data_IF_137198976471
#
_entry.id   IF_137198976471
#
_cell.length_a   1.000
_cell.length_b   1.000
_cell.length_c   1.000
_cell.angle_alpha   90.00
_cell.angle_beta   90.00
_cell.angle_gamma   90.00
#
_symmetry.space_group_name_H-M   'P 1'
#
loop_
_entity.id
_entity.type
_entity.pdbx_description
1 polymer ?
#
# COMPACT_ATOMS: atom_id res chain seq x y z
N UNK A 1 -15.39 -1.04 -4.01
CA UNK A 1 -14.21 -0.41 -5.00
C UNK A 1 -13.94 -1.05 -6.10
N UNK A 2 -13.89 -2.90 -6.35
CA UNK A 2 -13.98 -2.79 -7.75
C UNK A 2 -14.85 -2.30 -8.73
N UNK A 3 -15.93 -2.08 -8.15
CA UNK A 3 -17.21 -1.41 -9.25
C UNK A 3 -16.47 -0.24 -10.09
N UNK A 4 -16.46 0.57 -8.82
CA UNK A 4 -15.90 1.92 -9.56
C UNK A 4 -14.63 1.58 -10.30
N UNK A 5 -13.58 0.75 -9.96
CA UNK A 5 -12.43 0.82 -11.18
C UNK A 5 -12.86 -0.31 -12.86
N UNK A 6 -14.54 -0.84 -12.63
CA UNK A 6 -15.05 -1.17 -13.48
C UNK A 6 -15.87 -0.54 -14.11
N UNK A 7 -16.71 1.22 -13.62
CA UNK A 7 -17.72 1.42 -14.33
C UNK A 7 -16.75 2.69 -15.02
N UNK A 8 -15.49 2.84 -13.94
CA UNK A 8 -14.77 4.04 -14.41
C UNK A 8 -13.47 3.87 -15.12
N UNK A 9 -12.69 2.90 -15.31
CA UNK A 9 -11.66 2.77 -16.02
C UNK A 9 -11.56 1.57 -17.00
N UNK A 10 -12.25 0.12 -16.62
CA UNK A 10 -12.19 -1.04 -17.25
C UNK A 10 -13.21 -1.50 -18.16
N UNK A 11 -14.24 -0.92 -17.67
CA UNK A 11 -15.57 -1.16 -18.44
C UNK A 11 -15.87 -2.52 -18.76
N UNK A 12 -16.07 -3.31 -17.88
CA UNK A 12 -16.03 -4.50 -17.54
C UNK A 12 -14.85 -5.58 -18.64
N UNK A 13 -13.69 -5.16 -19.00
CA UNK A 13 -12.54 -5.72 -19.28
C UNK A 13 -12.00 -6.87 -18.27
N UNK A 14 -12.00 -8.13 -18.97
CA UNK A 14 -10.97 -9.25 -18.24
C UNK A 14 -9.87 -9.64 -18.57
N UNK A 15 -9.25 -10.30 -17.51
CA UNK A 15 -7.64 -10.52 -17.99
C UNK A 15 -7.69 -11.04 -19.03
N UNK A 16 -8.43 -12.21 -19.48
CA UNK A 16 -8.88 -12.45 -20.55
C UNK A 16 -8.76 -11.43 -22.00
N UNK A 17 -8.76 -10.48 -22.04
CA UNK A 17 -8.71 -9.52 -22.99
C UNK A 17 -7.07 -9.02 -23.19
N UNK A 18 -6.66 -8.79 -21.96
CA UNK A 18 -5.14 -8.86 -22.06
C UNK A 18 -4.47 -9.78 -22.20
N UNK A 19 -4.90 -11.11 -22.22
CA UNK A 19 -4.16 -12.54 -22.31
C UNK A 19 -4.21 -12.54 -23.78
N UNK A 20 -5.72 -12.18 -24.49
CA UNK A 20 -5.45 -12.65 -25.79
C UNK A 20 -5.42 -11.43 -26.69
N UNK A 21 -4.40 -10.45 -26.07
CA UNK A 21 -4.02 -9.18 -27.10
C UNK A 21 -2.37 -9.39 -26.85
N UNK A 22 -2.02 -9.92 -26.09
CA UNK A 22 -0.28 -9.86 -25.52
C UNK A 22 0.41 -10.04 -26.80
N UNK A 23 -0.18 -11.03 -27.94
CA UNK A 23 0.72 -11.36 -29.00
C UNK A 23 0.40 -10.14 -30.09
N UNK A 24 -0.41 -9.39 -29.95
CA UNK A 24 -0.70 -8.46 -31.07
C UNK A 24 -0.14 -6.55 -30.33
N UNK A 25 0.42 -6.65 -29.44
CA UNK A 25 0.87 -5.40 -29.22
C UNK A 25 2.58 -5.97 -28.13
N UNK A 26 3.19 -4.65 -27.83
CA UNK A 26 4.47 -4.78 -27.69
C UNK A 26 4.53 -4.43 -25.95
N UNK A 27 3.71 -5.10 -25.50
CA UNK A 27 3.67 -5.56 -24.17
C UNK A 27 3.97 -6.97 -24.23
N UNK A 28 4.96 -7.59 -23.53
CA UNK A 28 5.00 -8.96 -23.54
C UNK A 28 4.73 -10.03 -22.11
N UNK A 29 4.82 -8.56 -21.26
CA UNK A 29 4.86 -9.06 -19.72
C UNK A 29 3.74 -8.17 -19.00
N UNK A 30 3.02 -8.62 -18.42
CA UNK A 30 1.90 -8.12 -17.39
C UNK A 30 1.79 -8.34 -15.78
N UNK A 31 2.46 -7.47 -14.91
CA UNK A 31 1.72 -8.44 -13.54
C UNK A 31 1.29 -7.14 -12.67
N UNK A 32 0.01 -7.61 -11.61
CA UNK A 32 -0.22 -6.68 -10.69
C UNK A 32 0.29 -7.28 -9.45
N UNK A 33 0.43 -6.92 -8.87
CA UNK A 33 1.26 -7.32 -7.41
C UNK A 33 0.09 -7.25 -6.11
N UNK A 34 -0.20 -8.16 -5.70
CA UNK A 34 -0.94 -8.61 -4.03
C UNK A 34 -0.41 -9.16 -3.12
N UNK A 35 -1.18 -9.63 -2.11
CA UNK A 35 -0.90 -10.48 -0.63
C UNK A 35 -1.80 -11.40 -0.85
N UNK A 36 -1.33 -12.80 -0.87
CA UNK A 36 -2.25 -13.59 0.10
C UNK A 36 -2.24 -13.65 1.45
N UNK A 37 -3.13 -13.09 1.66
CA UNK A 37 -3.34 -12.65 3.25
C UNK A 37 -3.56 -14.10 4.57
N UNK A 38 -4.08 -15.26 3.39
CA UNK A 38 -3.99 -16.83 4.26
C UNK A 38 -2.59 -17.19 4.74
N UNK A 39 -1.49 -17.15 3.59
CA UNK A 39 -0.15 -17.55 3.67
C UNK A 39 0.44 -16.36 4.33
N UNK A 40 0.68 -15.03 3.97
CA UNK A 40 1.49 -14.46 4.06
C UNK A 40 2.55 -14.01 3.00
N UNK A 41 2.01 -14.61 1.72
CA UNK A 41 3.20 -14.64 0.80
C UNK A 41 2.77 -13.47 -0.57
N UNK A 42 3.71 -13.36 -1.57
CA UNK A 42 3.30 -12.85 -2.72
C UNK A 42 1.63 -13.23 -3.33
N UNK A 43 1.03 -12.83 -4.22
CA UNK A 43 0.12 -12.98 -5.08
C UNK A 43 0.56 -12.19 -5.86
N UNK A 44 0.66 -12.71 -6.84
CA UNK A 44 0.39 -11.98 -8.82
C UNK A 44 -0.51 -12.44 -9.76
N UNK A 45 -0.60 -11.17 -10.34
CA UNK A 45 -1.61 -11.50 -11.57
C UNK A 45 -1.06 -11.65 -12.78
N UNK A 46 0.15 -12.54 -13.04
CA UNK A 46 0.49 -12.25 -14.05
C UNK A 46 -0.12 -12.83 -15.85
N UNK A 47 0.26 -11.77 -16.82
CA UNK A 47 -0.18 -12.32 -17.66
C UNK A 47 0.97 -12.31 -18.32
N UNK A 48 1.75 -13.04 -19.29
CA UNK A 48 3.02 -12.85 -20.42
C UNK A 48 2.95 -14.27 -21.11
N UNK A 49 3.79 -13.74 -22.47
CA UNK A 49 3.45 -14.62 -23.57
C UNK A 49 4.01 -15.80 -23.05
N UNK A 50 4.06 -17.16 -24.07
CA UNK A 50 4.10 -18.39 -23.94
C UNK A 50 5.73 -18.54 -23.95
N UNK A 51 6.61 -19.06 -22.80
CA UNK A 51 8.19 -19.33 -22.73
C UNK A 51 7.74 -20.73 -22.68
N UNK A 52 9.18 -21.19 -23.54
CA UNK A 52 9.34 -22.88 -23.40
C UNK A 52 9.21 -23.34 -24.39
N UNK A 53 10.30 -24.23 -25.54
CA UNK A 53 9.86 -25.00 -26.30
C UNK A 53 10.05 -26.64 -26.23
N UNK A 54 9.68 -27.37 -24.94
CA UNK A 54 9.75 -28.42 -24.78
C UNK A 54 9.04 -28.53 -23.26
N UNK A 55 7.43 -29.29 -23.36
CA UNK A 55 6.74 -29.78 -23.01
C UNK A 55 5.84 -29.17 -22.35
N UNK A 56 4.47 -30.00 -22.59
CA UNK A 56 2.83 -29.61 -22.25
C UNK A 56 2.62 -29.20 -21.06
N UNK A 57 3.32 -28.70 -19.80
CA UNK A 57 3.13 -28.64 -18.71
C UNK A 57 2.37 -27.25 -18.00
N UNK A 58 2.28 -27.14 -17.15
CA UNK A 58 1.32 -25.75 -16.76
C UNK A 58 2.24 -24.84 -16.82
N UNK A 59 3.59 -24.95 -17.21
CA UNK A 59 4.93 -23.76 -16.56
C UNK A 59 5.31 -22.67 -17.59
N UNK A 60 4.59 -22.89 -18.82
CA UNK A 60 4.60 -21.97 -19.78
C UNK A 60 4.32 -20.56 -20.01
N UNK A 61 3.67 -20.48 -18.71
CA UNK A 61 3.07 -18.69 -18.46
C UNK A 61 3.72 -18.46 -17.19
N UNK A 62 3.44 -16.90 -16.89
CA UNK A 62 3.61 -16.69 -15.45
C UNK A 62 2.56 -17.12 -14.63
N UNK A 63 2.63 -16.92 -13.74
CA UNK A 63 1.67 -17.57 -12.57
C UNK A 63 0.75 -16.51 -12.23
N UNK A 64 -0.61 -17.24 -11.60
CA UNK A 64 -2.05 -16.31 -11.59
C UNK A 64 -1.83 -16.97 -9.77
N UNK A 65 -1.23 -15.91 -9.08
CA UNK A 65 -1.19 -16.56 -7.56
C UNK A 65 0.47 -16.95 -7.13
N UNK A 66 0.60 -17.96 -6.02
CA UNK A 66 1.69 -18.36 -5.86
C UNK A 66 1.38 -19.96 -5.91
N UNK A 67 2.81 -20.50 -5.03
CA UNK A 67 3.05 -21.86 -4.88
C UNK A 67 2.19 -22.16 -4.39
N UNK A 68 1.91 -21.88 -3.11
CA UNK A 68 0.15 -22.55 -2.52
C UNK A 68 -0.59 -22.52 -2.80
N UNK A 69 -1.29 -21.24 -3.38
CA UNK A 69 -2.52 -21.04 -4.08
C UNK A 69 -2.34 -20.17 -5.23
N UNK A 70 -2.70 -21.41 -6.88
CA UNK A 70 -3.04 -20.91 -8.13
C UNK A 70 -4.05 -20.85 -8.34
N UNK A 71 -4.47 -19.78 -9.01
CA UNK A 71 -5.59 -19.78 -10.02
C UNK A 71 -5.19 -20.17 -11.24
N UNK A 72 -5.86 -21.02 -12.17
CA UNK A 72 -5.53 -21.76 -13.72
C UNK A 72 -5.91 -20.65 -14.57
N UNK A 73 -5.39 -20.67 -15.48
CA UNK A 73 -5.47 -19.52 -16.67
C UNK A 73 -6.88 -19.40 -17.32
N UNK A 74 -7.17 -20.71 -17.40
CA UNK A 74 -8.62 -20.81 -17.64
C UNK A 74 -9.73 -20.35 -16.98
N UNK A 75 -9.82 -20.27 -15.82
CA UNK A 75 -10.68 -19.48 -14.27
C UNK A 75 -10.40 -18.11 -14.43
N UNK A 76 -9.16 -17.79 -14.18
CA UNK A 76 -8.12 -16.26 -14.28
C UNK A 76 -8.97 -15.64 -15.24
N UNK A 77 -8.89 -16.05 -16.72
CA UNK A 77 -8.78 -15.31 -17.67
C UNK A 77 -10.55 -14.41 -17.90
N UNK A 78 -11.59 -15.05 -16.78
CA UNK A 78 -12.91 -14.38 -16.27
C UNK A 78 -12.49 -12.84 -15.50
N UNK A 79 -11.06 -12.69 -14.46
CA UNK A 79 -11.32 -11.91 -13.54
C UNK A 79 -11.40 -10.49 -14.27
N UNK A 80 -12.17 -10.11 -13.00
CA UNK A 80 -11.95 -8.60 -14.15
C UNK A 80 -10.85 -7.74 -13.88
N UNK A 81 -10.29 -6.82 -14.61
CA UNK A 81 -9.56 -6.15 -14.55
C UNK A 81 -9.44 -5.09 -13.29
N UNK A 82 -10.62 -4.53 -13.36
CA UNK A 82 -11.02 -4.04 -12.13
C UNK A 82 -10.81 -4.56 -10.54
N UNK A 83 -10.64 -5.84 -10.42
CA UNK A 83 -10.85 -6.63 -9.69
C UNK A 83 -9.14 -6.75 -8.90
N UNK A 84 -8.35 -7.05 -10.43
CA UNK A 84 -6.72 -7.16 -9.81
C UNK A 84 -6.06 -6.14 -9.13
N UNK A 85 -6.74 -4.57 -10.22
CA UNK A 85 -6.24 -3.55 -9.24
C UNK A 85 -7.23 -3.36 -7.70
N UNK A 86 -8.08 -3.74 -7.73
CA UNK A 86 -8.93 -3.73 -6.07
C UNK A 86 -7.79 -4.51 -5.70
N UNK A 87 -7.54 -5.57 -5.66
CA UNK A 87 -6.54 -6.50 -4.83
C UNK A 87 -4.93 -5.83 -5.09
N UNK A 88 -4.89 -5.17 -5.82
CA UNK A 88 -3.47 -4.45 -5.92
C UNK A 88 -3.19 -2.87 -5.47
N UNK A 89 -4.71 -2.52 -4.79
CA UNK A 89 -4.50 -1.67 -4.35
C UNK A 89 -5.54 -1.02 -2.71
N UNK A 90 -6.11 -2.46 -1.85
CA UNK A 90 -6.80 -2.27 -1.18
C UNK A 90 -5.71 -2.19 0.42
N UNK A 91 -5.21 -1.27 0.70
CA UNK A 91 -4.26 -1.06 1.43
C UNK A 91 -4.99 -1.79 2.98
N UNK A 92 -4.16 -2.40 4.20
CA UNK A 92 -4.77 -2.45 5.43
C UNK A 92 -5.67 -1.92 5.99
N UNK A 93 -5.20 -0.74 5.99
CA UNK A 93 -6.29 0.25 7.25
C UNK A 93 -6.81 1.20 6.53
N UNK A 94 -7.64 1.39 5.16
CA UNK A 94 -8.45 1.64 3.94
C UNK A 94 -9.57 0.83 4.16
N UNK A 95 -9.17 -0.38 3.34
CA UNK A 95 -10.17 -1.60 3.02
C UNK A 95 -9.77 -2.65 3.73
N UNK A 96 -10.66 -3.71 3.67
CA UNK A 96 -10.72 -5.23 4.27
C UNK A 96 -10.04 -5.45 2.81
N UNK A 97 -9.97 -7.26 3.24
CA UNK A 97 -9.20 -8.01 2.28
C UNK A 97 -10.26 -8.31 0.88
N UNK A 98 -9.97 -8.53 -0.20
CA UNK A 98 -10.68 -8.80 -1.36
C UNK A 98 -10.61 -10.63 -1.00
N UNK A 99 -12.14 -11.47 -1.13
CA UNK A 99 -12.19 -12.75 -0.59
C UNK A 99 -12.44 -13.56 -1.77
N UNK A 100 -11.55 -14.45 -2.52
CA UNK A 100 -11.72 -15.21 -3.75
C UNK A 100 -12.28 -16.27 -3.26
N UNK A 101 -13.11 -16.63 -3.90
CA UNK A 101 -13.84 -16.61 -5.31
C UNK A 101 -15.04 -15.59 -4.74
N UNK A 102 -15.29 -15.33 -3.47
CA UNK A 102 -16.89 -15.23 -3.05
C UNK A 102 -17.13 -13.74 -3.54
N UNK A 103 -16.02 -12.74 -3.47
CA UNK A 103 -16.16 -11.18 -4.14
C UNK A 103 -15.84 -11.25 -5.76
N UNK A 104 -15.49 -12.41 -6.11
CA UNK A 104 -15.17 -11.66 -7.55
C UNK A 104 -16.51 -11.83 -8.63
N UNK A 105 -16.82 -11.63 -9.06
CA UNK A 105 -17.57 -11.46 -10.11
C UNK A 105 -16.95 -12.71 -11.92
N UNK A 106 -17.01 -13.74 -11.46
CA UNK A 106 -16.38 -14.71 -12.24
C UNK A 106 -17.43 -15.15 -13.36
N UNK A 107 -17.36 -15.73 -14.56
CA UNK A 107 -18.29 -16.20 -15.89
C UNK A 107 -19.07 -17.54 -15.07
N UNK A 108 -20.09 -17.84 -16.03
CA UNK A 108 -20.70 -19.13 -15.91
C UNK A 108 -20.19 -20.47 -16.50
N UNK A 109 -19.15 -20.02 -16.29
CA UNK A 109 -18.16 -21.20 -17.83
C UNK A 109 -17.73 -22.69 -16.69
N UNK A 110 -18.30 -23.97 -17.18
CA UNK A 110 -18.20 -25.23 -16.63
C UNK A 110 -17.00 -25.31 -15.61
N UNK A 111 -15.46 -24.78 -16.11
CA UNK A 111 -14.26 -24.97 -15.59
C UNK A 111 -14.33 -23.41 -14.59
N UNK A 112 -15.09 -22.69 -14.38
CA UNK A 112 -14.89 -21.83 -13.43
C UNK A 112 -16.01 -22.33 -12.32
N UNK A 113 -17.35 -22.92 -12.36
CA UNK A 113 -17.80 -23.81 -11.18
C UNK A 113 -16.94 -24.71 -10.73
N UNK A 114 -16.54 -25.60 -11.45
CA UNK A 114 -15.61 -26.71 -11.01
C UNK A 114 -14.70 -26.01 -10.00
N UNK A 115 -14.37 -25.26 -10.76
CA UNK A 115 -12.65 -24.67 -9.95
C UNK A 115 -13.65 -24.02 -8.18
N UNK A 116 -14.30 -23.24 -8.85
CA UNK A 116 -15.19 -22.73 -6.86
C UNK A 116 -15.51 -23.51 -6.33
N UNK A 117 -16.31 -24.64 -6.65
CA UNK A 117 -16.93 -26.01 -6.21
C UNK A 117 -15.78 -26.33 -5.13
N UNK A 118 -14.91 -26.22 -5.40
CA UNK A 118 -13.90 -27.28 -5.01
C UNK A 118 -12.57 -25.99 -4.17
N UNK A 119 -12.69 -24.73 -4.47
CA UNK A 119 -11.70 -23.81 -3.80
C UNK A 119 -12.09 -23.20 -2.51
N UNK A 120 -11.40 -23.13 -0.95
CA UNK A 120 -12.15 -22.79 0.00
C UNK A 120 -11.48 -21.52 -0.08
N UNK A 121 -12.52 -20.28 0.37
CA UNK A 121 -11.96 -18.70 0.62
C UNK A 121 -10.40 -18.57 0.65
N UNK A 122 -10.15 -17.77 0.18
CA UNK A 122 -9.11 -17.15 0.43
C UNK A 122 -9.20 -15.37 0.68
N UNK A 123 -8.23 -14.80 1.44
CA UNK A 123 -7.75 -13.61 1.55
C UNK A 123 -6.76 -12.69 0.53
N UNK A 124 -7.31 -12.20 -0.08
CA UNK A 124 -6.39 -11.33 -1.09
C UNK A 124 -6.27 -9.37 -0.34
N UNK A 125 -5.06 -8.90 -0.39
CA UNK A 125 -4.75 -7.73 0.02
C UNK A 125 -3.90 -6.79 -1.10
N UNK A 126 -3.64 -5.91 -0.89
CA UNK A 126 -2.48 -4.51 -1.35
C UNK A 126 -1.13 -5.54 -1.47
N UNK A 127 -0.38 -5.55 -2.79
CA UNK A 127 0.94 -5.42 -2.76
C UNK A 127 2.05 -4.92 -2.36
N UNK A 128 1.76 -4.09 -1.73
CA UNK A 128 2.73 -3.12 -1.29
C UNK A 128 3.41 -3.76 0.38
N UNK A 129 2.57 -4.66 0.75
CA UNK A 129 2.77 -5.23 2.11
C UNK A 129 4.17 -6.17 1.79
N UNK A 130 4.77 -6.66 0.38
CA UNK A 130 5.56 -7.80 -0.10
C UNK A 130 6.62 -7.08 -1.17
N UNK A 131 5.66 -6.74 -2.36
CA UNK A 131 6.77 -5.70 -3.01
C UNK A 131 5.87 -4.47 -3.40
N UNK A 132 6.45 -3.48 -3.25
CA UNK A 132 5.77 -2.35 -3.26
C UNK A 132 6.22 -1.46 -4.94
N UNK A 133 7.54 -2.12 -5.20
CA UNK A 133 8.08 -1.48 -6.14
C UNK A 133 7.78 -1.93 -7.42
N UNK A 134 6.77 -3.43 -7.41
CA UNK A 134 6.93 -3.99 -8.55
C UNK A 134 8.15 -5.12 -9.43
N UNK A 135 9.56 -4.91 -8.38
CA UNK A 135 10.50 -5.59 -9.33
C UNK A 135 10.92 -6.81 -8.81
N UNK A 136 10.11 -7.72 -8.05
CA UNK A 136 10.24 -8.75 -8.32
C UNK A 136 9.29 -9.85 -9.58
N UNK A 137 8.14 -9.39 -9.76
CA UNK A 137 7.88 -9.17 -11.39
C UNK A 137 8.69 -9.34 -12.43
N UNK A 138 9.58 -7.91 -12.45
CA UNK A 138 10.48 -7.85 -13.53
C UNK A 138 11.87 -8.78 -13.36
N UNK A 139 12.17 -9.43 -12.05
CA UNK A 139 13.23 -10.18 -12.02
C UNK A 139 12.97 -12.06 -12.22
N UNK A 140 11.27 -11.95 -12.12
CA UNK A 140 10.76 -13.10 -12.80
C UNK A 140 10.51 -13.46 -13.81
N UNK A 141 10.16 -12.24 -14.98
CA UNK A 141 10.24 -12.10 -15.92
C UNK A 141 11.76 -12.22 -16.60
N UNK A 142 12.65 -11.50 -16.00
CA UNK A 142 14.12 -12.25 -16.76
C UNK A 142 14.53 -13.36 -16.73
N UNK A 143 14.21 -14.02 -15.29
CA UNK A 143 14.30 -15.57 -15.23
C UNK A 143 14.05 -16.47 -16.44
N UNK A 144 12.73 -15.99 -16.87
CA UNK A 144 11.71 -16.63 -17.71
C UNK A 144 12.65 -16.74 -19.50
N UNK A 145 12.97 -15.35 -19.24
CA UNK A 145 13.71 -14.47 -20.95
C UNK A 145 14.59 -15.66 -20.77
N UNK A 146 15.78 -15.57 -20.05
CA UNK A 146 16.60 -16.43 -19.47
C UNK A 146 17.02 -17.72 -19.66
N UNK A 147 15.57 -18.71 -19.37
CA UNK A 147 15.56 -20.09 -19.76
C UNK A 147 14.63 -19.96 -21.33
N UNK A 148 14.12 -19.12 -21.52
CA UNK A 148 13.26 -19.44 -23.18
C UNK A 148 14.28 -19.09 -24.09
N UNK A 149 15.02 -17.51 -23.78
CA UNK A 149 15.73 -17.12 -25.45
C UNK A 149 16.90 -17.53 -24.98
N UNK A 150 17.67 -17.83 -24.19
CA UNK A 150 18.96 -18.08 -23.77
C UNK A 150 20.05 -17.00 -24.25
N UNK A 151 20.05 -16.41 -23.07
CA UNK A 151 20.65 -14.68 -23.25
C UNK A 151 22.35 -15.25 -22.56
N UNK A 152 22.91 -14.79 -24.58
CA UNK A 152 24.46 -15.40 -23.78
C UNK A 152 25.69 -14.56 -23.22
N UNK A 153 24.85 -13.43 -23.15
CA UNK A 153 25.84 -12.50 -22.78
C UNK A 153 24.99 -11.58 -21.17
N UNK A 154 24.81 -12.03 -20.32
CA UNK A 154 24.46 -11.30 -19.59
C UNK A 154 23.00 -10.97 -19.07
N UNK A 155 22.19 -9.92 -18.54
CA UNK A 155 21.03 -10.07 -18.25
C UNK A 155 20.09 -9.67 -19.40
N UNK A 156 18.96 -10.33 -19.98
CA UNK A 156 17.80 -10.07 -20.96
C UNK A 156 17.36 -9.13 -21.19
N UNK A 157 17.29 -8.05 -20.07
CA UNK A 157 16.41 -6.87 -20.13
C UNK A 157 17.41 -5.94 -20.19
N UNK A 158 17.22 -5.55 -21.01
CA UNK A 158 18.57 -4.09 -21.70
C UNK A 158 18.34 -2.42 -20.50
N UNK A 159 16.86 -2.68 -19.70
CA UNK A 159 16.76 -1.51 -19.21
C UNK A 159 15.45 -1.78 -18.29
N UNK A 160 15.26 -1.56 -16.91
CA UNK A 160 14.79 -1.16 -15.93
C UNK A 160 14.23 0.29 -15.18
N UNK A 161 13.09 0.58 -15.38
CA UNK A 161 12.57 2.12 -15.16
C UNK A 161 11.65 1.57 -13.75
N UNK A 162 12.02 2.14 -12.17
CA UNK A 162 11.51 1.82 -11.37
C UNK A 162 10.94 2.92 -11.17
N UNK A 163 9.61 3.26 -11.40
CA UNK A 163 8.85 4.56 -11.33
C UNK A 163 7.97 4.48 -9.52
N UNK A 164 8.47 5.49 -9.00
CA UNK A 164 8.16 5.47 -7.46
C UNK A 164 7.73 6.90 -6.80
N UNK A 165 6.53 6.84 -5.97
CA UNK A 165 5.96 7.88 -5.73
C UNK A 165 5.73 8.52 -4.71
N UNK A 166 6.66 7.85 -3.68
CA UNK A 166 7.08 7.68 -2.18
C UNK A 166 8.44 8.42 -1.64
N UNK A 167 8.49 9.57 -0.86
CA UNK A 167 9.34 10.14 -0.39
C UNK A 167 10.11 9.12 0.65
N UNK A 168 11.62 8.88 0.59
CA UNK A 168 12.23 8.03 1.15
C UNK A 168 12.30 8.95 3.04
N UNK A 169 12.06 10.03 2.77
CA UNK A 169 11.93 10.57 4.23
C UNK A 169 10.98 10.57 5.40
N UNK A 170 10.67 9.69 5.99
CA UNK A 170 9.60 9.77 7.27
C UNK A 170 9.71 11.06 8.71
N UNK A 171 8.38 11.47 8.68
CA UNK A 171 8.76 12.16 9.77
C UNK A 171 8.56 11.82 11.01
N UNK A 172 9.37 12.43 12.35
CA UNK A 172 9.78 11.86 13.73
C UNK A 172 8.49 11.32 14.16
N UNK A 173 8.27 10.07 14.65
CA UNK A 173 6.92 10.08 15.59
C UNK A 173 6.56 10.58 16.88
N UNK A 174 5.21 11.59 16.85
CA UNK A 174 5.43 12.55 18.09
C UNK A 174 4.17 11.73 18.62
N UNK A 175 3.98 11.40 20.07
CA UNK A 175 3.27 11.16 20.57
C UNK A 175 2.09 11.87 20.83
N UNK A 176 0.61 11.29 21.04
CA UNK A 176 -0.60 12.01 20.73
C UNK A 176 -0.44 12.07 22.39
N UNK A 177 -1.75 13.12 22.72
CA UNK A 177 -1.87 13.12 24.59
C UNK A 177 -3.40 13.02 24.21
N UNK A 178 -4.17 11.61 24.53
CA UNK A 178 -5.60 11.65 24.60
C UNK A 178 -6.42 12.74 25.79
N UNK A 179 -7.35 13.34 25.95
CA UNK A 179 -7.52 14.61 26.38
C UNK A 179 -9.02 13.95 26.98
N UNK A 180 -9.10 13.66 27.78
CA UNK A 180 -10.60 13.03 28.42
C UNK A 180 -10.86 13.87 29.55
N UNK A 181 -12.36 14.25 29.49
CA UNK A 181 -12.64 14.78 30.68
C UNK A 181 -12.00 14.84 31.96
N UNK A 182 -12.12 16.14 32.73
CA UNK A 182 -11.16 16.31 33.51
C UNK A 182 -11.31 15.48 35.19
N UNK A 183 -12.39 15.08 35.15
CA UNK A 183 -12.93 13.97 36.24
C UNK A 183 -12.65 12.26 36.10
N UNK A 184 -12.78 11.84 35.14
CA UNK A 184 -12.78 10.81 34.12
C UNK A 184 -10.59 10.57 34.37
N UNK A 185 -10.04 11.59 33.75
CA UNK A 185 -8.48 11.52 32.87
C UNK A 185 -7.69 11.52 34.93
N UNK A 186 -8.48 12.17 35.68
CA UNK A 186 -7.51 11.98 37.14
C UNK A 186 -7.72 10.99 38.19
N UNK A 187 -9.04 9.64 37.17
CA UNK A 187 -8.63 8.54 38.56
C UNK A 187 -8.45 7.69 38.12
N UNK A 188 -7.85 7.09 39.25
CA UNK A 188 -6.88 5.58 39.15
C UNK A 188 -8.29 4.75 38.76
N UNK A 189 -7.58 3.67 38.74
CA UNK A 189 -8.14 2.20 38.26
C UNK A 189 -8.51 1.42 39.75
N UNK A 190 -8.00 1.80 40.95
CA UNK A 190 -8.43 1.95 42.01
C UNK A 190 -9.80 2.42 42.40
N UNK A 191 -9.25 4.04 42.10
CA UNK A 191 -10.09 4.66 43.03
C UNK A 191 -12.02 4.44 41.95
N UNK A 192 -11.45 4.35 40.45
CA UNK A 192 -12.92 3.96 39.96
C UNK A 192 -13.43 2.34 40.39
N UNK A 193 -12.47 1.73 40.73
CA UNK A 193 -13.29 0.18 41.52
C UNK A 193 -14.13 0.65 42.41
N UNK A 194 -13.51 1.12 43.60
CA UNK A 194 -14.26 1.75 45.14
C UNK A 194 -15.21 3.05 44.71
N UNK A 195 -15.45 3.59 43.85
CA UNK A 195 -16.28 4.39 43.50
C UNK A 195 -17.70 3.55 43.23
N UNK A 196 -17.46 2.42 41.89
CA UNK A 196 -18.14 2.04 41.22
C UNK A 196 -19.00 0.49 41.61
N UNK A 197 -18.09 -0.05 43.25
CA UNK A 197 -19.02 -0.71 44.23
C UNK A 197 -19.51 0.25 45.10
N UNK A 198 -18.80 1.55 45.53
CA UNK A 198 -19.76 2.60 46.63
C UNK A 198 -20.99 3.28 46.08
N UNK A 199 -21.35 3.13 44.52
CA UNK A 199 -22.39 3.47 44.09
C UNK A 199 -23.56 1.81 43.96
N UNK A 200 -23.25 0.80 43.48
CA UNK A 200 -23.58 -0.01 43.31
C UNK A 200 -24.06 -0.32 45.01
N UNK A 201 -23.63 -0.96 45.39
CA UNK A 201 -23.96 -0.95 47.41
C UNK A 201 -24.81 0.46 47.64
N UNK A 202 -24.68 1.56 47.52
CA UNK A 202 -25.91 2.43 47.78
C UNK A 202 -27.28 2.11 47.12
N UNK A 203 -27.10 1.86 46.06
CA UNK A 203 -27.93 1.39 44.59
C UNK A 203 -28.65 0.15 45.31
N UNK A 204 -28.27 -0.66 45.58
CA UNK A 204 -28.88 -2.01 46.10
C UNK A 204 -29.81 -1.82 47.41
N UNK A 205 -29.16 -0.80 48.21
CA UNK A 205 -29.70 -0.54 49.71
C UNK A 205 -30.99 0.39 49.29
N UNK A 206 -30.55 1.12 48.37
CA UNK A 206 -32.22 2.41 48.20
C UNK A 206 -33.03 1.43 47.22
N UNK A 207 -32.84 0.67 46.49
CA UNK A 207 -33.71 -0.78 46.22
C UNK A 207 -34.68 -1.19 46.90
N UNK A 208 -33.89 -1.73 47.73
CA UNK A 208 -33.98 -2.63 48.83
C UNK A 208 -35.71 -2.19 49.17
N UNK A 209 -35.03 -0.83 50.23
CA UNK A 209 -35.67 0.07 51.15
C UNK A 209 -37.13 0.61 50.11
N UNK A 210 -36.55 0.93 49.21
CA UNK A 210 -38.08 1.56 48.26
C UNK A 210 -38.95 -0.35 48.05
N UNK A 211 -38.32 -0.96 47.52
CA UNK A 211 -39.34 -2.29 47.50
C UNK A 211 -40.11 -2.63 48.77
N UNK A 212 -39.35 -2.55 50.51
CA UNK A 212 -40.14 -2.54 51.44
C UNK A 212 -40.74 -1.62 51.91
N UNK A 213 -40.66 -0.23 51.60
CA UNK A 213 -41.91 1.04 52.01
C UNK A 213 -42.59 1.55 51.45
N UNK A 214 -42.51 1.10 49.76
CA UNK A 214 -43.33 1.50 48.64
C UNK A 214 -43.66 0.61 47.69
N UNK A 215 -44.03 -0.57 48.05
CA UNK A 215 -43.32 -1.83 47.25
C UNK A 215 -45.26 -2.38 46.15
N UNK A 216 -45.05 -1.19 45.58
CA UNK A 216 -46.07 -0.72 44.54
C UNK A 216 -46.04 0.73 43.63
N UNK A 217 -45.23 1.06 44.28
CA UNK A 217 -44.77 2.35 43.42
C UNK A 217 -44.29 2.90 41.78
N UNK A 218 -44.20 3.30 40.97
CA UNK A 218 -43.70 3.65 39.95
C UNK A 218 -42.47 3.85 39.80
N UNK A 219 -41.76 4.77 41.09
CA UNK A 219 -40.15 4.70 41.70
C UNK A 219 -39.45 3.49 41.90
N UNK A 220 -40.37 2.14 42.90
CA UNK A 220 -39.88 1.47 42.92
C UNK A 220 -39.48 0.45 41.64
N UNK A 221 -39.91 0.60 40.22
CA UNK A 221 -40.16 -0.09 39.20
C UNK A 221 -38.85 0.75 38.30
N UNK A 222 -38.66 1.98 38.60
CA UNK A 222 -37.65 2.96 37.92
C UNK A 222 -36.16 2.80 38.55
N UNK A 223 -36.73 2.28 40.14
CA UNK A 223 -35.31 1.96 40.82
C UNK A 223 -34.22 0.80 40.43
N UNK A 224 -35.75 -0.41 40.18
CA UNK A 224 -35.09 -1.68 40.33
C UNK A 224 -34.55 -1.77 38.32
N UNK A 225 -35.07 -0.80 37.66
CA UNK A 225 -34.32 -0.92 36.44
C UNK A 225 -33.50 -0.29 36.07
N UNK A 226 -33.30 1.24 36.84
CA UNK A 226 -31.64 1.75 37.34
C UNK A 226 -30.39 0.45 37.65
N UNK A 227 -31.07 0.00 38.69
CA UNK A 227 -30.54 -1.38 39.49
C UNK A 227 -29.92 -2.49 38.71
N UNK A 228 -30.74 -3.35 38.27
CA UNK A 228 -30.25 -3.99 36.74
C UNK A 228 -29.27 -3.50 35.79
N UNK A 229 -29.76 -1.86 35.04
CA UNK A 229 -28.78 -1.71 34.37
C UNK A 229 -26.87 -1.47 35.20
N UNK A 230 -27.02 -0.89 36.60
CA UNK A 230 -25.78 -0.48 37.06
C UNK A 230 -25.59 -1.79 37.50
N UNK A 231 -26.46 -3.12 37.36
CA UNK A 231 -25.08 -4.27 37.95
C UNK A 231 -24.73 -4.69 36.72
N UNK A 232 -25.59 -4.70 35.59
CA UNK A 232 -24.87 -5.09 34.20
C UNK A 232 -23.56 -4.54 34.53
N UNK A 233 -23.43 -3.21 34.67
CA UNK A 233 -22.40 -2.38 34.37
C UNK A 233 -21.16 -3.35 34.83
N UNK A 234 -21.34 -3.11 36.31
CA UNK A 234 -20.77 -3.67 37.37
C UNK A 234 -20.03 -5.28 36.84
N UNK A 235 -21.03 -5.65 36.65
CA UNK A 235 -20.79 -7.37 35.67
C UNK A 235 -19.47 -7.08 34.80
N UNK A 236 -19.94 -6.13 33.39
CA UNK A 236 -19.04 -6.35 32.67
C UNK A 236 -17.30 -6.03 33.05
N UNK A 237 -18.05 -4.59 34.23
CA UNK A 237 -16.45 -4.04 34.93
C UNK A 237 -15.59 -5.03 35.41
N UNK A 238 -16.26 -5.86 36.24
CA UNK A 238 -15.62 -6.98 37.11
C UNK A 238 -14.75 -8.17 35.88
N UNK A 239 -15.56 -8.70 35.03
CA UNK A 239 -15.37 -9.56 33.88
C UNK A 239 -14.01 -8.75 33.20
N UNK A 240 -14.34 -7.33 32.87
CA UNK A 240 -13.23 -6.90 32.17
C UNK A 240 -11.82 -6.75 32.96
N UNK A 241 -12.10 -6.63 34.16
CA UNK A 241 -10.90 -6.56 35.22
C UNK A 241 -9.98 -7.75 35.33
N UNK A 242 -11.01 -8.69 35.34
CA UNK A 242 -10.79 -10.16 36.04
C UNK A 242 -9.29 -10.68 34.30
N UNK A 243 -10.18 -10.32 33.41
CA UNK A 243 -9.69 -10.73 31.52
C UNK A 243 -8.46 -9.52 32.09
N UNK A 244 -8.28 -8.02 32.05
CA UNK A 244 -7.02 -7.66 32.59
C UNK A 244 -6.02 -8.04 33.52
N UNK A 245 -6.14 -8.53 34.82
CA UNK A 245 -5.17 -8.71 35.27
C UNK A 245 -4.69 -10.13 35.16
N UNK A 246 -5.90 -10.99 34.10
CA UNK A 246 -5.20 -12.52 33.81
C UNK A 246 -4.22 -12.14 32.74
N UNK A 247 -4.80 -10.90 31.75
CA UNK A 247 -3.41 -11.16 30.64
C UNK A 247 -2.40 -10.32 31.57
N UNK A 248 -1.92 -9.18 31.99
CA UNK A 248 -1.33 -9.01 32.62
C UNK A 248 -0.05 -9.97 33.56
N UNK A 249 -1.00 -10.85 34.30
CA UNK A 249 -0.24 -11.74 35.25
C UNK A 249 0.21 -12.61 33.78
N UNK A 250 0.12 -13.00 32.72
CA UNK A 250 0.46 -14.00 31.86
C UNK A 250 1.35 -13.41 30.92
N UNK A 251 1.33 -11.79 31.14
CA UNK A 251 2.94 -11.28 30.29
C UNK A 251 4.08 -10.80 31.41
N UNK A 252 4.87 -9.92 30.57
CA UNK A 252 5.84 -9.91 30.85
C UNK A 252 6.00 -8.56 32.09
N UNK A 253 4.82 -7.93 31.98
CA UNK A 253 4.07 -7.45 33.23
C UNK A 253 3.81 -7.94 34.43
N UNK A 254 4.08 -8.79 35.04
CA UNK A 254 3.47 -9.48 36.15
C UNK A 254 3.66 -9.09 37.57
N UNK A 255 4.83 -8.44 37.46
CA UNK A 255 5.59 -8.13 38.89
C UNK A 255 4.84 -6.74 38.48
N UNK A 256 4.67 -5.74 37.99
CA UNK A 256 4.11 -4.49 37.31
C UNK A 256 2.23 -4.53 37.62
N UNK A 257 1.45 -5.41 38.20
CA UNK A 257 0.44 -5.71 38.33
C UNK A 257 0.10 -4.62 39.32
N UNK A 258 0.53 -4.18 40.89
CA UNK A 258 0.30 -3.68 41.30
C UNK A 258 -0.16 -2.07 40.77
N UNK A 259 1.12 -1.66 39.93
CA UNK A 259 1.50 -0.25 39.09
C UNK A 259 0.61 -0.13 38.03
N UNK A 260 0.24 -0.88 37.71
CA UNK A 260 -1.24 -0.62 36.29
C UNK A 260 -2.09 -0.40 36.97
N UNK A 261 -2.47 -0.63 38.17
CA UNK A 261 -4.23 -0.75 39.29
C UNK A 261 -3.92 0.85 39.52
N UNK A 262 -2.66 1.55 39.73
CA UNK A 262 -2.64 2.84 40.20
C UNK A 262 -2.10 3.71 39.36
N UNK A 263 -2.17 3.18 37.93
CA UNK A 263 -2.55 4.19 36.67
C UNK A 263 -3.78 4.99 36.30
N UNK A 264 -3.56 6.56 36.01
CA UNK A 264 -4.99 7.02 35.33
C UNK A 264 -5.67 6.56 34.49
N UNK A 265 -6.76 6.92 34.27
CA UNK A 265 -7.51 5.93 32.80
C UNK A 265 -7.36 6.60 31.85
N UNK A 266 -6.84 8.30 32.01
CA UNK A 266 -6.35 9.02 31.04
C UNK A 266 -5.28 8.82 30.77
N UNK A 267 -3.85 8.26 31.72
CA UNK A 267 -2.45 7.50 30.92
C UNK A 267 -2.75 6.46 30.25
N UNK A 268 -3.59 5.50 30.68
CA UNK A 268 -3.92 4.37 30.29
C UNK A 268 -4.40 4.61 28.48
N UNK A 269 -5.37 5.31 28.27
CA UNK A 269 -5.67 5.89 26.97
C UNK A 269 -4.66 6.45 26.25
N UNK A 270 -4.11 7.19 26.58
CA UNK A 270 -2.89 7.61 25.83
C UNK A 270 -1.58 6.85 25.87
N UNK A 271 -1.64 5.77 26.44
CA UNK A 271 -0.91 4.34 26.25
C UNK A 271 -1.53 3.51 24.96
N UNK A 272 -2.82 3.37 25.04
CA UNK A 272 -3.42 2.65 24.07
C UNK A 272 -3.73 3.46 23.15
N UNK A 273 -3.69 4.79 22.63
CA UNK A 273 -3.62 5.63 21.63
C UNK A 273 -1.88 5.36 21.24
N UNK A 274 -1.24 5.50 21.73
CA UNK A 274 0.11 5.72 21.24
C UNK A 274 0.76 4.25 21.02
N UNK A 275 -0.04 3.24 21.13
CA UNK A 275 0.30 1.87 20.75
C UNK A 275 -0.59 1.44 19.57
N UNK A 276 -1.92 2.15 19.29
CA UNK A 276 -2.22 1.39 17.91
C UNK A 276 -1.85 2.79 16.85
N UNK A 277 -1.40 3.90 17.52
CA UNK A 277 -0.89 4.67 16.46
C UNK A 277 0.66 4.20 15.82
N UNK A 278 1.36 3.31 17.05
CA UNK A 278 2.77 3.13 17.20
C UNK A 278 2.89 2.14 15.95
N UNK A 279 1.96 0.56 16.22
CA UNK A 279 1.99 -0.21 15.44
C UNK A 279 1.21 0.24 13.65
N UNK A 280 -0.03 0.87 13.94
CA UNK A 280 -0.08 1.75 12.27
C UNK A 280 1.15 2.40 11.69
N UNK A 281 2.17 3.22 12.29
CA UNK A 281 3.19 3.62 12.01
C UNK A 281 4.41 2.65 11.67
N UNK A 282 4.87 1.39 12.40
CA UNK A 282 5.29 0.63 12.21
C UNK A 282 4.98 0.15 10.68
N UNK A 283 3.46 -0.73 10.55
CA UNK A 283 3.12 -1.36 9.45
C UNK A 283 3.36 -0.43 8.18
N UNK A 284 2.72 0.93 8.37
CA UNK A 284 2.56 1.60 7.31
C UNK A 284 3.68 2.57 6.92
N UNK A 285 4.63 2.88 7.48
CA UNK A 285 5.80 3.61 7.18
C UNK A 285 7.22 2.76 7.09
N UNK A 286 7.50 1.98 8.16
CA UNK A 286 8.57 1.88 8.86
C UNK A 286 8.64 0.86 7.89
N UNK A 287 7.89 -0.31 8.13
CA UNK A 287 8.06 -1.45 7.31
C UNK A 287 8.02 -1.47 5.59
N UNK A 288 7.19 -0.81 5.49
CA UNK A 288 6.88 -0.30 3.59
C UNK A 288 8.38 0.19 3.33
N UNK A 289 8.52 1.06 4.00
CA UNK A 289 10.24 1.62 3.66
C UNK A 289 11.27 0.70 4.01
N UNK A 290 11.51 -0.30 4.69
CA UNK A 290 12.43 -1.37 4.82
C UNK A 290 12.02 -1.95 3.51
N UNK A 291 11.01 -2.60 3.60
CA UNK A 291 10.77 -3.55 2.17
C UNK A 291 11.34 -3.05 0.92
N UNK A 292 10.72 -1.78 0.64
CA UNK A 292 11.05 -0.86 -0.51
C UNK A 292 13.04 -1.10 -0.94
N UNK A 293 14.15 -0.46 0.39
CA UNK A 293 14.85 -0.23 0.60
C UNK A 293 15.73 -1.70 0.39
N UNK A 294 14.89 -2.67 0.54
CA UNK A 294 15.70 -4.24 0.14
C UNK A 294 15.36 -4.70 -1.20
N UNK A 295 14.30 -4.15 -1.81
CA UNK A 295 13.75 -4.50 -3.59
C UNK A 295 14.57 -3.57 -3.97
N UNK A 296 15.13 -2.18 -3.87
CA UNK A 296 16.06 -1.75 -4.90
C UNK A 296 17.27 -2.13 -4.50
N UNK A 297 18.04 -2.51 -3.38
CA UNK A 297 18.91 -3.82 -2.91
C UNK A 297 19.59 -4.81 -3.91
N UNK A 298 17.74 -5.09 -4.62
CA UNK A 298 17.85 -6.66 -5.13
C UNK A 298 18.78 -6.09 -6.89
N UNK A 299 18.49 -4.64 -7.39
CA UNK A 299 18.87 -4.49 -8.51
C UNK A 299 20.10 -3.74 -8.33
N UNK A 300 20.34 -2.56 -7.47
CA UNK A 300 21.16 -1.90 -7.73
C UNK A 300 22.73 -2.18 -6.94
N UNK A 301 22.66 -3.10 -6.57
CA UNK A 301 23.51 -4.23 -5.70
C UNK A 301 24.44 -4.83 -6.91
N UNK A 302 23.59 -5.49 -7.68
CA UNK A 302 24.30 -6.61 -8.30
C UNK A 302 24.96 -5.97 -9.64
N UNK A 303 26.48 -5.84 -9.79
CA UNK A 303 26.92 -5.24 -10.83
C UNK A 303 26.52 -5.50 -12.33
N UNK A 304 25.99 -6.35 -12.46
CA UNK A 304 25.89 -7.08 -13.90
C UNK A 304 24.39 -5.86 -14.16
N UNK A 305 23.66 -5.42 -13.31
CA UNK A 305 22.54 -4.71 -13.14
C UNK A 305 23.33 -3.11 -13.62
N UNK A 306 23.87 -3.15 -13.44
CA UNK A 306 25.04 -1.56 -13.23
C UNK A 306 24.77 -1.05 -15.07
N UNK A 307 23.87 0.28 -15.12
CA UNK A 307 23.72 0.73 -16.27
C UNK A 307 22.43 0.32 -17.25
N UNK A 308 21.68 -1.22 -16.42
CA UNK A 308 20.78 -1.59 -16.65
C UNK A 308 19.16 -1.10 -16.00
N UNK A 309 19.36 0.00 -15.13
CA UNK A 309 18.59 0.33 -14.17
C UNK A 309 18.37 1.88 -13.55
N UNK A 310 17.23 2.22 -13.92
CA UNK A 310 16.97 3.88 -13.26
C UNK A 310 16.00 4.08 -12.30
N UNK A 311 16.06 4.50 -11.59
CA UNK A 311 14.87 5.26 -10.87
C UNK A 311 13.93 6.33 -11.44
N UNK A 312 12.65 6.79 -11.17
CA UNK A 312 11.91 7.58 -12.01
C UNK A 312 10.83 8.20 -10.84
N UNK A 313 11.61 8.75 -9.83
CA UNK A 313 10.49 9.01 -8.23
C UNK A 313 10.17 10.47 -8.62
N UNK A 314 8.77 10.59 -8.29
CA UNK A 314 8.08 11.90 -8.38
C UNK A 314 8.65 12.56 -7.84
N UNK A 315 9.38 12.78 -6.35
CA UNK A 315 9.74 13.89 -5.78
C UNK A 315 11.17 14.03 -5.88
N UNK A 316 12.22 14.14 -7.42
CA UNK A 316 13.56 13.61 -7.61
C UNK A 316 14.02 15.49 -8.13
N UNK A 317 12.83 15.92 -8.68
CA UNK A 317 12.81 17.54 -8.86
C UNK A 317 12.34 18.73 -8.25
N UNK A 318 12.31 18.04 -6.89
CA UNK A 318 11.84 19.53 -5.69
C UNK A 318 12.91 19.65 -5.31
N UNK A 319 12.60 21.04 -4.66
CA UNK A 319 14.00 22.10 -4.48
C UNK A 319 14.66 21.30 -3.16
N UNK A 320 16.08 21.35 -3.37
CA UNK A 320 17.02 21.00 -2.29
C UNK A 320 17.01 19.90 -2.29
N UNK A 321 16.56 19.05 -3.23
CA UNK A 321 16.85 17.36 -3.70
C UNK A 321 18.36 16.93 -4.14
N UNK A 322 18.56 15.41 -4.34
CA UNK A 322 19.73 15.26 -4.82
C UNK A 322 20.36 16.20 -6.05
N UNK A 323 19.82 16.40 -7.25
CA UNK A 323 19.88 17.34 -8.14
C UNK A 323 20.74 18.31 -7.70
N UNK A 324 20.42 19.11 -7.07
CA UNK A 324 21.04 20.55 -6.44
C UNK A 324 22.33 20.21 -5.38
N UNK A 325 22.65 19.11 -5.37
CA UNK A 325 24.00 18.71 -4.30
C UNK A 325 25.33 18.21 -5.93
N UNK A 326 24.18 17.48 -6.85
CA UNK A 326 24.79 17.15 -7.96
C UNK A 326 25.80 17.94 -8.72
N UNK A 327 24.69 19.22 -8.68
CA UNK A 327 24.94 20.15 -9.80
C UNK A 327 26.21 20.57 -9.01
N UNK A 328 26.23 21.13 -7.99
CA UNK A 328 27.33 21.66 -7.25
C UNK A 328 28.57 21.06 -7.02
N UNK A 329 28.71 19.72 -7.75
CA UNK A 329 30.02 18.77 -7.71
C UNK A 329 29.98 17.93 -9.20
N UNK A 330 29.03 19.18 -9.75
CA UNK A 330 29.79 19.56 -11.34
C UNK A 330 29.39 17.68 -11.80
N UNK A 331 28.86 16.95 -11.44
CA UNK A 331 28.13 15.82 -11.08
C UNK A 331 26.32 15.48 -12.52
N UNK A 332 25.74 16.76 -12.68
CA UNK A 332 24.61 16.86 -13.52
C UNK A 332 25.31 18.34 -14.09
N UNK A 333 25.01 17.82 -15.71
CA UNK A 333 25.52 19.62 -16.32
C UNK A 333 23.95 20.24 -16.11
N UNK A 334 24.47 21.63 -16.56
CA UNK A 334 24.12 22.99 -16.25
C UNK A 334 22.29 22.75 -16.76
N UNK A 335 22.45 22.62 -18.21
CA UNK A 335 20.92 22.55 -18.49
C UNK A 335 20.16 21.31 -18.20
N UNK A 336 20.40 20.52 -17.05
CA UNK A 336 19.35 19.54 -16.70
C UNK A 336 19.14 20.27 -15.53
N UNK A 337 19.64 21.49 -14.78
CA UNK A 337 18.97 22.05 -13.75
C UNK A 337 17.09 22.51 -14.07
N UNK A 338 16.17 21.78 -12.95
CA UNK A 338 15.25 22.46 -13.17
C UNK A 338 14.66 23.53 -12.62
N UNK A 339 13.82 24.21 -13.75
CA UNK A 339 13.39 25.66 -13.29
C UNK A 339 12.31 25.64 -12.29
N UNK A 340 12.04 26.97 -11.86
CA UNK A 340 11.39 27.23 -10.49
C UNK A 340 10.07 26.65 -11.03
N UNK A 341 9.47 26.60 -12.46
CA UNK A 341 8.15 26.01 -12.59
C UNK A 341 8.37 24.16 -12.15
N UNK A 342 9.11 24.19 -12.67
CA UNK A 342 9.03 22.37 -12.37
C UNK A 342 9.27 21.84 -10.89
N UNK A 343 10.17 22.68 -10.55
CA UNK A 343 9.97 22.39 -8.71
C UNK A 343 8.81 22.94 -7.93
N UNK A 344 8.14 23.62 -7.93
CA UNK A 344 6.65 24.15 -7.99
C UNK A 344 6.05 22.99 -8.05
N UNK A 345 5.34 22.50 -9.24
CA UNK A 345 5.03 21.32 -9.58
C UNK A 345 5.23 20.05 -9.30
N UNK A 346 6.78 20.36 -9.16
CA UNK A 346 7.13 18.56 -8.08
C UNK A 346 6.32 18.82 -6.96
N UNK A 347 7.01 19.85 -6.06
CA UNK A 347 6.03 20.21 -4.63
C UNK A 347 4.92 19.73 -4.65
N UNK A 348 4.04 20.26 -5.40
CA UNK A 348 2.39 19.97 -5.54
C UNK A 348 2.05 18.32 -5.56
N UNK A 349 2.71 17.66 -6.92
CA UNK A 349 2.66 16.92 -7.20
C UNK A 349 2.83 15.41 -5.97
N UNK A 350 4.00 16.10 -5.09
CA UNK A 350 4.02 15.01 -4.34
C UNK A 350 3.70 15.09 -2.72
N UNK A 351 3.08 16.16 -2.43
CA UNK A 351 2.28 16.60 -1.12
C UNK A 351 0.99 15.87 -1.82
N UNK A 352 0.58 15.18 -2.56
CA UNK A 352 -0.76 14.71 -2.66
C UNK A 352 -0.66 13.16 -1.73
N UNK A 353 -1.58 12.86 -1.11
CA UNK A 353 -1.09 11.62 -0.27
C UNK A 353 -1.62 10.70 -1.43
N UNK A 354 -1.18 9.33 -0.59
CA UNK A 354 -2.12 7.75 -1.98
C UNK A 354 -3.16 8.30 -1.07
N UNK A 355 -4.16 8.72 -1.81
CA UNK A 355 -5.63 8.82 -1.48
C UNK A 355 -5.79 8.16 -3.27
N UNK A 356 -6.77 7.28 -3.35
CA UNK A 356 -7.71 6.22 -4.07
C UNK A 356 -8.09 7.35 -5.84
N UNK A 357 -8.58 8.64 -5.19
CA UNK A 357 -9.37 9.47 -5.91
C UNK A 357 -9.08 10.95 -5.65
N UNK A 358 -9.11 11.59 -6.76
CA UNK A 358 -8.87 13.04 -6.42
C UNK A 358 -9.74 13.43 -5.89
N UNK A 359 -9.89 14.75 -5.17
CA UNK A 359 -11.04 15.33 -4.28
C UNK A 359 -11.46 16.45 -5.92
N UNK A 360 -12.88 17.31 -5.58
CA UNK A 360 -13.25 18.07 -6.61
C UNK A 360 -12.13 19.54 -6.19
N UNK A 361 -11.87 19.61 -5.28
CA UNK A 361 -11.14 20.52 -4.89
C UNK A 361 -9.15 20.56 -5.18
N UNK A 362 -9.17 19.11 -4.96
CA UNK A 362 -7.51 19.18 -5.37
C UNK A 362 -7.73 19.10 -7.25
N UNK A 363 -8.59 18.55 -7.86
CA UNK A 363 -8.36 18.87 -9.35
C UNK A 363 -8.33 20.31 -9.35
N UNK A 364 -9.11 20.98 -8.94
CA UNK A 364 -9.46 22.77 -9.29
C UNK A 364 -8.28 23.19 -8.76
N UNK A 365 -7.77 22.72 -7.65
CA UNK A 365 -6.11 23.31 -7.13
C UNK A 365 -4.86 22.52 -7.80
N UNK A 366 -5.33 21.97 -9.01
CA UNK A 366 -4.64 21.32 -10.13
C UNK A 366 -3.10 20.16 -9.56
N UNK A 367 -3.66 19.71 -8.84
CA UNK A 367 -3.08 18.70 -8.17
C UNK A 367 -2.55 17.40 -9.14
N UNK A 368 -3.95 16.78 -9.95
CA UNK A 368 -3.79 15.56 -10.69
C UNK A 368 -2.68 15.85 -12.21
N UNK A 369 -3.25 17.30 -12.80
CA UNK A 369 -2.51 17.95 -13.77
C UNK A 369 -0.91 17.97 -13.48
N UNK A 370 -0.61 18.28 -12.28
CA UNK A 370 0.68 18.67 -11.23
C UNK A 370 1.12 16.78 -11.56
N UNK A 371 0.29 16.16 -11.36
CA UNK A 371 0.93 14.89 -10.86
C UNK A 371 1.01 14.24 -12.17
N UNK A 372 0.54 14.29 -13.26
CA UNK A 372 0.31 13.58 -14.84
C UNK A 372 2.15 14.48 -15.24
N UNK A 373 2.30 15.60 -15.20
CA UNK A 373 3.76 16.51 -15.73
C UNK A 373 4.60 16.09 -15.31
N UNK A 374 4.57 15.75 -13.43
CA UNK A 374 5.31 15.12 -12.97
C UNK A 374 5.97 13.72 -13.11
N UNK A 375 5.41 13.20 -13.68
CA UNK A 375 5.86 11.84 -14.40
C UNK A 375 6.18 12.05 -15.73
N UNK A 376 6.00 13.00 -16.90
CA UNK A 376 6.41 13.39 -18.16
C UNK A 376 7.44 13.96 -18.19
N UNK A 377 8.15 15.24 -16.98
CA UNK A 377 8.91 15.62 -17.39
C UNK A 377 10.62 14.93 -16.33
N UNK A 378 9.69 14.02 -15.44
CA UNK A 378 10.88 13.79 -14.80
C UNK A 378 11.32 12.11 -14.83
N UNK A 379 10.75 11.54 -16.01
CA UNK A 379 11.09 10.54 -16.97
C UNK A 379 12.27 11.17 -18.08
N UNK A 380 11.62 12.00 -18.43
CA UNK A 380 12.46 12.74 -19.76
C UNK A 380 13.97 13.50 -19.31
N UNK A 381 13.64 13.78 -17.86
CA UNK A 381 14.89 14.14 -17.25
C UNK A 381 15.98 12.76 -16.88
N UNK A 382 15.40 11.70 -15.87
CA UNK A 382 16.21 11.05 -15.81
C UNK A 382 16.72 10.28 -17.12
N UNK A 383 15.98 9.97 -17.78
CA UNK A 383 16.27 9.89 -19.55
C UNK A 383 17.89 10.44 -19.71
N UNK A 384 17.51 11.44 -19.82
CA UNK A 384 18.82 12.51 -20.10
C UNK A 384 19.97 12.10 -19.36
N UNK A 385 19.64 11.55 -17.78
CA UNK A 385 20.84 12.10 -16.90
C UNK A 385 21.28 10.68 -17.41
N UNK A 386 20.49 9.64 -17.44
CA UNK A 386 20.87 8.61 -18.20
C UNK A 386 21.57 7.94 -18.99
N UNK A 387 21.27 9.16 -19.97
CA UNK A 387 22.82 9.10 -21.14
C UNK A 387 23.44 9.53 -21.02
N UNK A 388 23.75 10.43 -19.91
CA UNK A 388 24.88 11.28 -20.17
C UNK A 388 25.83 10.14 -19.34
N UNK A 389 25.03 9.26 -18.41
CA UNK A 389 25.81 8.30 -17.60
C UNK A 389 26.98 7.13 -18.27
N UNK A 390 26.07 6.15 -19.28
CA UNK A 390 26.25 5.57 -20.24
C UNK A 390 27.18 6.10 -21.02
N UNK A 391 27.24 7.23 -22.02
CA UNK A 391 27.90 7.66 -22.22
C UNK A 391 29.55 7.64 -21.81
N UNK A 392 29.72 8.29 -20.50
CA UNK A 392 31.01 8.28 -19.80
C UNK A 392 31.28 7.04 -19.16
N UNK A 393 30.32 6.38 -18.86
CA UNK A 393 30.82 5.05 -18.36
C UNK A 393 29.64 3.47 -19.29
N UNK A 394 30.25 2.92 -20.32
CA UNK A 394 29.36 2.01 -20.85
C UNK A 394 29.58 0.87 -21.02
N UNK A 395 29.77 0.38 -19.25
CA UNK A 395 29.69 -0.96 -18.99
C UNK A 395 28.28 -1.63 -18.52
N UNK A 396 28.43 -3.11 -19.14
CA UNK A 396 26.60 -3.41 -19.50
C UNK A 396 25.61 -3.33 -20.48
N UNK A 397 26.25 -2.11 -21.04
CA UNK A 397 25.34 -1.77 -22.02
C UNK A 397 25.53 -2.74 -23.27
N UNK A 398 24.65 -2.60 -24.55
CA UNK A 398 24.32 -3.71 -25.57
C UNK A 398 23.98 -2.41 -26.51
N UNK A 399 23.74 -3.23 -27.93
CA UNK A 399 22.92 -2.47 -29.17
C UNK A 399 22.06 -1.62 -29.01
N UNK A 400 20.80 -2.42 -28.11
CA UNK A 400 19.85 -1.66 -27.84
C UNK A 400 19.82 -0.57 -26.88
N UNK A 401 20.64 -0.25 -26.49
CA UNK A 401 20.88 1.15 -25.74
C UNK A 401 21.39 2.06 -26.97
N UNK A 402 21.84 1.76 -27.98
CA UNK A 402 21.76 3.11 -29.14
C UNK A 402 20.34 3.89 -29.47
N UNK A 403 19.24 2.63 -29.56
CA UNK A 403 18.29 3.35 -29.32
C UNK A 403 18.08 4.55 -28.56
N UNK A 404 18.18 4.43 -27.25
CA UNK A 404 18.03 4.99 -26.02
C UNK A 404 18.86 5.88 -26.66
N UNK A 405 20.07 6.26 -26.59
CA UNK A 405 21.43 7.47 -27.37
C UNK A 405 20.94 8.06 -28.82
N UNK A 406 20.14 7.56 -29.49
CA UNK A 406 19.50 8.28 -30.54
C UNK A 406 18.36 8.87 -29.97
N UNK A 407 17.41 9.05 -29.19
CA UNK A 407 16.26 9.73 -28.34
C UNK A 407 17.24 11.27 -28.01
N UNK A 408 18.17 11.25 -27.42
CA UNK A 408 18.82 12.16 -26.74
C UNK A 408 18.11 13.50 -27.47
N UNK A 409 18.62 13.49 -28.28
CA UNK A 409 17.55 14.96 -29.09
C UNK A 409 16.22 15.68 -28.81
N UNK A 410 15.84 14.62 -29.21
CA UNK A 410 14.03 14.66 -28.78
C UNK A 410 14.05 14.89 -27.50
N UNK A 411 14.46 14.38 -26.59
CA UNK A 411 14.09 14.57 -25.30
C UNK A 411 15.05 16.07 -24.87
N UNK A 412 16.41 16.79 -25.47
CA UNK A 412 16.53 17.82 -25.11
C UNK A 412 15.48 19.14 -25.14
N UNK A 413 15.35 18.85 -26.89
CA UNK A 413 13.96 19.47 -27.01
C UNK A 413 12.91 19.43 -26.02
N UNK A 414 12.16 18.46 -25.70
CA UNK A 414 10.90 18.26 -24.67
C UNK A 414 11.68 18.73 -23.27
N UNK A 415 12.93 18.52 -22.76
CA UNK A 415 13.08 18.94 -21.78
C UNK A 415 13.04 20.81 -21.86
N UNK A 416 13.37 21.13 -23.15
CA UNK A 416 13.14 22.52 -22.78
C UNK A 416 12.25 22.95 -23.13
N UNK A 417 11.01 22.13 -23.77
CA UNK A 417 9.37 22.41 -23.68
C UNK A 417 8.98 22.73 -22.18
N UNK A 418 9.17 21.48 -21.55
CA UNK A 418 9.31 21.37 -20.30
C UNK A 418 9.69 22.66 -19.11
N UNK A 419 10.99 22.89 -19.09
CA UNK A 419 11.12 24.01 -18.38
C UNK A 419 10.40 25.40 -18.82
N UNK A 420 9.83 25.86 -19.66
CA UNK A 420 9.30 27.17 -20.58
C UNK A 420 7.94 26.56 -20.01
N UNK A 421 7.37 25.36 -19.90
CA UNK A 421 5.86 25.20 -19.75
C UNK A 421 5.79 23.74 -19.23
N UNK A 422 5.70 23.59 -17.76
CA UNK A 422 5.65 21.76 -17.43
C UNK A 422 4.58 21.58 -17.72
N UNK A 423 3.16 21.96 -17.90
CA UNK A 423 2.21 21.08 -18.08
C UNK A 423 1.96 21.23 -19.84
N UNK A 424 2.93 21.35 -20.56
CA UNK A 424 2.83 21.51 -22.25
C UNK A 424 2.10 19.87 -22.67
N UNK A 425 2.40 18.96 -21.93
CA UNK A 425 1.92 17.62 -22.07
C UNK A 425 0.49 17.10 -21.75
N UNK A 426 0.36 17.41 -21.47
CA UNK A 426 -1.10 17.25 -20.53
C UNK A 426 -2.43 17.85 -21.88
N UNK A 427 -1.73 18.99 -22.80
CA UNK A 427 -2.88 19.11 -23.45
C UNK A 427 -3.10 18.27 -24.48
N UNK A 428 -2.01 17.66 -24.56
CA UNK A 428 -1.74 16.00 -25.79
C UNK A 428 -2.59 15.31 -25.41
N UNK A 429 -2.41 14.84 -23.89
CA UNK A 429 -3.29 13.88 -23.05
C UNK A 429 -4.69 13.64 -23.20
N UNK A 430 -4.99 15.37 -22.95
CA UNK A 430 -6.66 15.50 -22.43
C UNK A 430 -7.37 15.26 -23.82
N UNK A 431 -6.80 15.81 -24.73
CA UNK A 431 -6.89 15.51 -26.14
C UNK A 431 -7.55 14.07 -26.80
N UNK A 432 -6.50 13.20 -26.34
CA UNK A 432 -6.68 11.60 -26.55
C UNK A 432 -7.97 10.94 -25.96
#
# INVERSE_FOLDING_TARGET
MADIYNKELFKGAVLGDLMDQLDDIHICHFAANATDFTNGLAFRFQVTEKTGARQEQATSYGLIGNNKIRIPREVARHIRLSEVLACSSCFPSGFEPLVFPKDFVLGDSEEVKKFIAKTEPFGIMDGGIVDNQGIEPILLAEQRMETSLGCKDGKCLDLIIVSDVASPYMSAYQPSDVHLPKGLNRMTLKKLTASIWGVGIGLTVATALSLVFTSTSFLSGVLVAVWVLVVGILIIYTVMKKKLISVAAKSVIQDSIPAVMNLRFGDIATLLANRVSSVLLLVSSVFMKHLRRMDYRSIYRDDDWKNRCMMNGVYELRPDEAWASKLKSGQLPEYLKPSNKIQQHSTIATAMGTTLWFTQEEKEAGVHDSLIAAGQYTICWNLLGYIETIKKDPSNTNEHHQLILACEEQLRQDWEKFQKNPLCGLAEWKNE
#
